data_IF_676383101272
#
_entry.id   IF_676383101272
#
_cell.length_a   1.000
_cell.length_b   1.000
_cell.length_c   1.000
_cell.angle_alpha   90.00
_cell.angle_beta   90.00
_cell.angle_gamma   90.00
#
_symmetry.space_group_name_H-M   'P 1'
#
loop_
_entity.id
_entity.type
_entity.pdbx_description
1 polymer ?
#
# COMPACT_ATOMS: atom_id res chain seq x y z
N UNK A 1 -5.72 22.59 -8.39
CA UNK A 1 -6.06 21.43 -7.02
C UNK A 1 -5.92 19.97 -6.92
N UNK A 2 -5.29 19.01 -7.04
CA UNK A 2 -5.28 17.74 -6.69
C UNK A 2 -6.17 17.86 -5.86
N UNK A 3 -7.34 17.53 -6.00
CA UNK A 3 -7.91 16.73 -4.51
C UNK A 3 -7.27 15.55 -4.25
N UNK A 4 -6.33 15.39 -3.36
CA UNK A 4 -5.92 14.60 -2.29
C UNK A 4 -6.95 14.40 -1.45
N UNK A 5 -8.01 14.69 -1.55
CA UNK A 5 -9.12 14.43 -0.25
C UNK A 5 -9.31 13.17 -0.11
N UNK A 6 -9.76 12.68 1.08
CA UNK A 6 -10.10 11.63 1.66
C UNK A 6 -11.23 10.92 1.42
N UNK A 7 -11.32 10.73 0.75
CA UNK A 7 -13.39 10.30 0.06
C UNK A 7 -12.76 9.19 -0.57
N UNK A 8 -11.70 8.93 -0.94
CA UNK A 8 -11.48 7.75 -2.08
C UNK A 8 -11.68 6.58 -1.37
N UNK A 9 -12.70 5.79 -2.11
CA UNK A 9 -12.92 4.51 -1.12
C UNK A 9 -11.82 3.82 -1.17
N UNK A 10 -10.45 3.81 -1.96
CA UNK A 10 -9.33 2.81 -1.97
C UNK A 10 -8.32 3.22 -0.88
N UNK A 11 -8.20 4.81 -0.71
CA UNK A 11 -7.74 5.22 0.53
C UNK A 11 -8.20 4.73 1.97
N UNK A 12 -9.06 4.77 1.81
CA UNK A 12 -10.11 4.35 3.10
C UNK A 12 -9.67 2.36 3.18
N UNK A 13 -9.63 1.50 2.18
CA UNK A 13 -9.99 0.27 2.14
C UNK A 13 -8.61 -0.01 2.12
N UNK A 14 -7.83 0.30 1.98
CA UNK A 14 -6.42 0.30 2.11
C UNK A 14 -5.56 0.29 3.26
N UNK A 15 -6.29 1.90 4.16
CA UNK A 15 -5.41 1.92 4.82
C UNK A 15 -6.27 1.28 6.10
N UNK A 16 -7.01 0.79 6.58
CA UNK A 16 -8.13 -0.22 7.00
C UNK A 16 -7.53 -1.48 6.89
N UNK A 17 -6.94 -1.82 5.65
CA UNK A 17 -6.37 -3.42 5.71
C UNK A 17 -4.95 -3.13 5.72
N UNK A 18 -4.49 -1.94 5.65
CA UNK A 18 -2.92 -1.81 6.69
C UNK A 18 -2.94 -1.86 7.96
N UNK A 19 -4.20 -1.07 8.59
CA UNK A 19 -4.54 -1.25 10.11
C UNK A 19 -4.16 -2.87 10.59
N UNK A 20 -5.16 -3.66 9.94
CA UNK A 20 -5.34 -4.71 10.42
C UNK A 20 -4.19 -5.64 10.02
N UNK A 21 -3.11 -5.96 8.52
CA UNK A 21 -2.10 -5.84 8.52
C UNK A 21 -1.01 -5.70 9.60
N UNK A 22 -0.73 -4.58 9.98
CA UNK A 22 -0.30 -4.03 11.57
C UNK A 22 -0.52 -4.97 12.94
N UNK A 23 -1.91 -5.16 13.06
CA UNK A 23 -2.39 -5.93 14.05
C UNK A 23 -1.79 -7.30 14.18
N UNK A 24 -1.98 -7.96 13.10
CA UNK A 24 -1.69 -8.83 12.41
C UNK A 24 0.10 -9.73 13.23
N UNK A 25 0.58 -8.71 12.74
CA UNK A 25 1.98 -8.70 12.69
C UNK A 25 2.35 -8.92 14.46
N UNK A 26 1.52 -7.48 15.22
CA UNK A 26 1.60 -7.66 16.39
C UNK A 26 1.33 -8.95 16.79
N UNK A 27 0.53 -9.45 16.63
CA UNK A 27 0.02 -10.82 17.43
C UNK A 27 0.44 -11.91 17.13
N UNK A 28 1.27 -12.11 16.20
CA UNK A 28 2.36 -12.99 15.73
C UNK A 28 2.66 -13.46 16.97
N UNK A 29 3.20 -12.63 17.67
CA UNK A 29 4.10 -13.09 19.05
C UNK A 29 3.33 -13.76 19.94
N UNK A 30 1.98 -13.04 20.93
CA UNK A 30 1.56 -13.35 21.61
C UNK A 30 0.87 -14.79 21.24
N UNK A 31 0.09 -14.96 20.49
CA UNK A 31 -0.54 -16.05 19.54
C UNK A 31 -0.11 -17.09 19.28
N UNK A 32 0.96 -17.05 18.74
CA UNK A 32 1.87 -18.18 17.91
C UNK A 32 2.81 -18.24 18.67
N UNK A 33 3.47 -17.78 19.10
CA UNK A 33 5.87 -17.91 19.24
C UNK A 33 5.30 -18.32 20.63
N UNK A 34 4.47 -17.03 21.89
CA UNK A 34 4.74 -17.39 23.59
C UNK A 34 3.85 -19.07 23.92
N UNK A 35 2.90 -19.56 22.54
CA UNK A 35 2.32 -20.91 22.80
C UNK A 35 3.04 -22.30 22.28
N UNK A 36 4.03 -21.69 21.55
CA UNK A 36 4.77 -22.85 20.81
C UNK A 36 5.66 -23.14 21.63
N UNK A 37 6.53 -22.02 22.43
CA UNK A 37 7.36 -22.33 23.34
C UNK A 37 7.19 -22.61 24.56
N UNK A 38 6.20 -22.18 25.45
CA UNK A 38 6.19 -22.41 26.68
C UNK A 38 4.91 -23.60 27.24
N UNK A 39 4.52 -24.16 25.71
CA UNK A 39 2.86 -24.88 25.72
C UNK A 39 3.34 -26.67 24.96
N UNK A 40 4.14 -26.28 23.89
CA UNK A 40 4.50 -27.29 22.99
C UNK A 40 5.67 -27.85 23.41
N UNK A 41 6.77 -26.75 23.68
CA UNK A 41 8.49 -26.94 23.97
C UNK A 41 8.79 -27.62 25.08
N UNK A 42 8.41 -26.57 26.20
CA UNK A 42 8.57 -26.46 27.40
C UNK A 42 7.54 -27.40 28.30
N UNK A 43 6.18 -27.67 27.99
CA UNK A 43 5.32 -28.76 28.60
C UNK A 43 4.86 -29.68 27.81
N UNK A 44 5.95 -29.90 26.72
CA UNK A 44 6.10 -31.31 25.53
C UNK A 44 4.34 -31.89 25.60
N UNK A 45 3.42 -30.61 25.13
CA UNK A 45 1.69 -31.13 25.33
C UNK A 45 1.63 -30.65 23.89
N UNK A 46 1.73 -32.26 23.00
CA UNK A 46 1.40 -32.04 21.60
C UNK A 46 0.26 -31.97 21.09
N UNK A 47 -0.99 -31.97 21.68
CA UNK A 47 -2.08 -31.75 21.72
C UNK A 47 -2.34 -30.24 21.33
N UNK A 48 -1.81 -29.40 22.25
CA UNK A 48 -1.45 -28.26 21.38
C UNK A 48 -0.72 -27.68 20.33
N UNK A 49 0.34 -28.73 19.84
CA UNK A 49 0.60 -28.21 18.34
C UNK A 49 -0.55 -27.69 17.30
N UNK A 50 -1.35 -28.71 17.31
CA UNK A 50 -2.27 -28.15 15.98
C UNK A 50 -3.19 -27.52 16.28
N UNK A 51 -3.11 -27.28 17.39
CA UNK A 51 -4.21 -25.60 17.78
C UNK A 51 -3.32 -24.64 17.36
N UNK A 52 -2.25 -24.32 17.65
CA UNK A 52 -1.18 -23.21 17.47
C UNK A 52 -0.96 -23.12 15.97
N UNK A 53 -0.26 -24.42 15.19
CA UNK A 53 -0.50 -24.32 13.91
C UNK A 53 -1.98 -23.99 13.09
N UNK A 54 -3.07 -24.48 13.49
CA UNK A 54 -4.32 -24.38 12.74
C UNK A 54 -4.58 -22.64 12.69
N UNK A 55 -4.50 -21.84 14.40
CA UNK A 55 -4.38 -20.84 14.55
C UNK A 55 -3.80 -19.75 13.85
N UNK A 56 -2.42 -20.19 13.53
CA UNK A 56 -1.09 -19.84 13.07
C UNK A 56 -1.62 -19.37 11.26
N UNK A 57 -1.72 -20.98 10.97
CA UNK A 57 -2.45 -20.96 9.47
C UNK A 57 -3.49 -19.37 9.25
N UNK A 58 -4.89 -19.47 10.17
CA UNK A 58 -5.78 -18.53 9.59
C UNK A 58 -4.98 -17.32 9.86
N UNK A 59 -4.30 -17.25 11.06
CA UNK A 59 -3.60 -15.37 11.74
C UNK A 59 -2.73 -15.42 10.03
N UNK A 60 -1.63 -16.43 9.70
CA UNK A 60 -0.75 -15.58 8.40
C UNK A 60 -1.64 -15.61 7.21
N UNK A 61 -3.07 -16.35 6.95
CA UNK A 61 -3.92 -15.97 5.49
C UNK A 61 -4.39 -14.92 5.80
N UNK A 62 -5.12 -14.65 6.80
CA UNK A 62 -5.93 -12.99 7.04
C UNK A 62 -4.85 -12.34 6.55
N UNK A 63 -3.20 -12.25 7.35
CA UNK A 63 -2.54 -10.76 7.42
C UNK A 63 -2.18 -10.93 5.80
N UNK A 64 -2.06 -12.10 5.06
CA UNK A 64 -1.83 -12.00 3.46
C UNK A 64 -2.64 -11.53 2.78
N UNK A 65 -4.11 -11.82 2.72
CA UNK A 65 -5.23 -11.05 2.42
C UNK A 65 -5.68 -9.53 2.94
N UNK A 66 -4.85 -9.07 4.00
CA UNK A 66 -5.14 -7.81 4.79
C UNK A 66 -3.83 -6.65 3.75
N UNK A 67 -2.65 -8.18 3.43
CA UNK A 67 -1.50 -7.14 2.61
C UNK A 67 -2.13 -6.84 1.39
N UNK A 68 -2.27 -7.86 0.22
CA UNK A 68 -2.37 -7.89 -0.84
C UNK A 68 -4.01 -6.97 -0.86
N UNK A 69 -4.99 -6.29 -0.19
CA UNK A 69 -5.63 -5.43 -0.13
C UNK A 69 -5.33 -4.35 -0.38
N UNK A 70 -4.43 -3.86 0.51
CA UNK A 70 -3.41 -3.10 1.12
C UNK A 70 -2.80 -2.56 -0.50
N UNK A 71 -2.12 -3.38 -0.84
CA UNK A 71 -1.06 -2.98 -1.51
C UNK A 71 -2.00 -3.09 -3.59
N UNK A 72 -2.83 -4.08 -3.23
CA UNK A 72 -3.71 -3.52 -4.76
C UNK A 72 -4.59 -2.10 -4.45
N UNK A 73 -4.86 -1.54 -3.21
CA UNK A 73 -5.69 -0.71 -3.38
C UNK A 73 -4.75 0.80 -3.04
N UNK A 74 -3.55 0.78 -2.67
CA UNK A 74 -2.45 1.81 -2.67
C UNK A 74 -2.39 1.99 -4.28
N UNK A 75 -1.42 0.64 -4.95
CA UNK A 75 -1.49 0.69 -6.09
C UNK A 75 -2.65 1.63 -7.40
N UNK A 76 -3.90 1.00 -6.89
CA UNK A 76 -4.98 1.56 -8.30
C UNK A 76 -5.36 3.25 -7.91
N UNK A 77 -4.81 3.63 -6.47
CA UNK A 77 -4.98 5.05 -6.08
C UNK A 77 -3.50 5.59 -6.95
N UNK A 78 -2.16 5.03 -6.62
CA UNK A 78 -1.48 5.89 -6.95
C UNK A 78 -1.45 6.12 -8.64
N UNK A 79 -1.97 4.83 -9.34
CA UNK A 79 -2.19 4.85 -11.20
C UNK A 79 -3.18 6.22 -11.24
N UNK A 80 -4.35 6.01 -10.33
CA UNK A 80 -5.42 6.81 -10.69
C UNK A 80 -4.80 8.17 -10.87
N UNK A 81 -3.87 8.89 -9.53
CA UNK A 81 -3.70 10.20 -9.35
C UNK A 81 -2.73 10.29 -10.17
N UNK A 82 -1.68 9.36 -10.71
CA UNK A 82 -0.52 9.54 -11.73
C UNK A 82 -1.00 9.96 -13.25
N UNK A 83 -2.31 9.25 -13.38
CA UNK A 83 -3.31 9.62 -14.52
C UNK A 83 -3.67 11.07 -14.86
N UNK A 84 -4.71 11.05 -14.10
CA UNK A 84 -4.99 12.54 -13.72
C UNK A 84 -3.88 13.77 -13.25
N UNK A 85 -2.94 13.19 -13.02
CA UNK A 85 -1.71 14.82 -12.79
C UNK A 85 -1.16 14.87 -14.41
N UNK A 86 -0.73 13.59 -15.04
CA UNK A 86 -0.47 13.56 -16.30
C UNK A 86 -1.33 14.40 -17.53
N UNK A 87 -2.24 14.11 -17.07
CA UNK A 87 -3.68 14.52 -18.24
C UNK A 87 -3.55 16.25 -17.75
N UNK A 88 -3.80 16.42 -16.59
CA UNK A 88 -4.01 18.24 -16.03
C UNK A 88 -2.38 18.95 -16.46
N UNK A 89 -1.45 18.44 -16.31
CA UNK A 89 -0.18 19.05 -16.72
C UNK A 89 -0.45 19.23 -18.25
N UNK A 90 -0.89 18.55 -18.78
CA UNK A 90 -0.41 18.03 -20.83
C UNK A 90 -1.55 18.54 -20.97
N UNK A 91 -2.62 19.12 -20.36
CA UNK A 91 -3.89 19.76 -20.96
C UNK A 91 -3.56 21.86 -20.77
N UNK A 92 -3.40 21.45 -19.16
CA UNK A 92 -2.51 23.19 -19.24
C UNK A 92 -0.96 23.67 -19.60
N UNK A 93 -0.15 22.39 -20.37
CA UNK A 93 0.82 22.79 -21.19
C UNK A 93 0.28 23.10 -22.73
N UNK A 94 -0.85 22.64 -23.31
CA UNK A 94 -1.39 22.97 -24.29
C UNK A 94 -1.82 24.42 -24.73
N UNK A 95 -2.42 25.04 -23.16
CA UNK A 95 -3.07 26.04 -23.14
C UNK A 95 -2.47 27.14 -22.99
N UNK A 96 -0.64 26.99 -22.45
CA UNK A 96 0.00 27.98 -22.75
C UNK A 96 0.03 28.87 -24.29
N UNK A 97 0.27 30.07 -24.26
CA UNK A 97 0.54 30.81 -25.64
C UNK A 97 2.13 30.26 -26.08
N UNK A 98 2.41 30.05 -27.46
CA UNK A 98 3.55 29.38 -28.47
C UNK A 98 4.66 30.61 -27.71
N UNK A 99 5.99 30.50 -27.73
CA UNK A 99 6.88 31.20 -27.24
C UNK A 99 7.05 31.84 -25.48
N UNK A 100 6.39 31.46 -24.61
CA UNK A 100 6.36 31.34 -23.39
C UNK A 100 7.00 30.54 -22.61
N UNK A 101 7.43 29.02 -23.46
CA UNK A 101 8.06 28.11 -22.19
C UNK A 101 9.35 28.47 -22.20
N UNK A 102 10.29 28.94 -21.34
CA UNK A 102 11.82 28.88 -20.74
C UNK A 102 12.55 27.60 -21.43
N UNK A 103 12.45 26.62 -22.04
CA UNK A 103 12.67 25.41 -21.74
C UNK A 103 12.51 24.66 -23.09
N UNK A 104 13.49 23.81 -23.35
CA UNK A 104 13.11 22.90 -24.65
C UNK A 104 12.17 21.87 -24.18
N UNK A 105 11.16 21.23 -25.49
CA UNK A 105 10.50 20.55 -25.19
C UNK A 105 10.42 19.31 -24.60
N UNK A 106 12.00 18.91 -24.64
CA UNK A 106 12.86 17.42 -24.13
C UNK A 106 13.00 17.47 -22.36
N UNK A 107 13.80 19.11 -22.23
CA UNK A 107 13.62 19.25 -20.64
C UNK A 107 12.44 19.26 -19.92
N UNK A 108 11.83 19.84 -20.51
CA UNK A 108 10.51 20.06 -19.75
C UNK A 108 9.45 18.43 -20.11
N UNK A 109 9.70 17.61 -20.55
CA UNK A 109 8.91 16.37 -20.97
C UNK A 109 9.33 15.52 -20.22
N UNK A 110 11.12 15.53 -19.53
CA UNK A 110 11.75 15.05 -18.82
C UNK A 110 11.55 15.11 -17.46
N UNK A 111 11.52 16.99 -16.86
CA UNK A 111 10.90 16.27 -15.51
C UNK A 111 9.64 15.74 -15.36
N UNK A 112 8.65 16.43 -16.63
CA UNK A 112 7.54 16.39 -15.96
C UNK A 112 7.06 14.71 -15.76
N UNK A 113 8.35 14.02 -16.23
CA UNK A 113 7.86 12.41 -16.76
C UNK A 113 8.43 11.67 -15.30
N UNK A 114 9.53 12.30 -14.65
CA UNK A 114 10.36 12.13 -13.73
C UNK A 114 10.02 12.57 -12.35
N UNK A 115 8.96 14.03 -11.87
CA UNK A 115 8.21 14.44 -11.13
C UNK A 115 6.83 13.53 -10.86
N UNK A 116 6.51 13.06 -11.93
CA UNK A 116 4.82 12.47 -12.04
C UNK A 116 5.87 10.80 -11.02
N UNK A 117 6.55 10.24 -11.98
CA UNK A 117 7.48 9.27 -10.97
C UNK A 117 7.30 9.43 -9.46
N UNK A 118 8.33 9.95 -9.35
CA UNK A 118 8.12 10.48 -8.13
C UNK A 118 7.42 10.25 -6.67
N UNK A 119 6.14 11.52 -7.73
CA UNK A 119 4.89 11.39 -6.76
C UNK A 119 4.27 9.98 -6.71
N UNK A 120 4.50 9.07 -8.28
CA UNK A 120 3.85 7.99 -7.93
C UNK A 120 4.19 6.88 -7.01
N UNK A 121 5.90 6.90 -6.65
CA UNK A 121 6.51 6.32 -5.69
C UNK A 121 6.63 6.82 -3.64
N UNK A 122 6.27 8.10 -3.94
CA UNK A 122 6.81 8.32 -2.51
C UNK A 122 5.97 9.74 -1.90
#
# INVERSE_FOLDING_TARGET
MLKLFPNSRLLIIGSIAAIFNALVRVAIVPLLVTPLIDKVFKQAQLEQLNKVLLYGFFLILFGAIMLFIQDASFASLAAKVSADSKSKVYKNLLKRPVGKLESSSGGLTGRILNDLKDIEIY
#
